data_IF_029215009982
#
_entry.id   IF_029215009982
#
_cell.length_a   1.000
_cell.length_b   1.000
_cell.length_c   1.000
_cell.angle_alpha   90.00
_cell.angle_beta   90.00
_cell.angle_gamma   90.00
#
_symmetry.space_group_name_H-M   'P 1'
#
loop_
_entity.id
_entity.type
_entity.pdbx_description
1 polymer ?
#
# COMPACT_ATOMS: atom_id res chain seq x y z
N UNK A 1 -51.98 -4.19 -24.94
CA UNK A 1 -51.92 -2.78 -24.11
C UNK A 1 -50.68 -2.75 -23.04
N UNK A 2 -49.85 -2.16 -23.54
CA UNK A 2 -48.62 -2.15 -22.58
C UNK A 2 -49.03 -1.46 -20.70
N UNK A 3 -49.18 -2.23 -19.88
CA UNK A 3 -49.21 -1.09 -18.65
C UNK A 3 -47.89 -0.83 -18.17
N UNK A 4 -47.10 -1.29 -19.05
CA UNK A 4 -45.60 -0.47 -19.01
C UNK A 4 -45.32 1.03 -18.61
N UNK A 5 -46.09 1.55 -19.34
CA UNK A 5 -46.01 2.94 -19.09
C UNK A 5 -46.97 4.25 -18.27
N UNK A 6 -47.51 3.58 -17.47
CA UNK A 6 -48.50 3.93 -16.78
C UNK A 6 -48.02 4.09 -15.03
N UNK A 7 -46.90 3.60 -14.87
CA UNK A 7 -46.38 3.52 -13.12
C UNK A 7 -45.32 4.77 -13.12
N UNK A 8 -45.06 5.77 -12.52
CA UNK A 8 -43.85 6.72 -12.11
C UNK A 8 -42.76 5.28 -11.36
N UNK A 9 -42.12 5.82 -11.03
CA UNK A 9 -40.47 5.16 -10.79
C UNK A 9 -41.20 4.90 -9.07
N UNK A 10 -41.62 6.07 -8.22
CA UNK A 10 -41.79 5.65 -7.12
C UNK A 10 -43.30 4.78 -6.39
N UNK A 11 -44.23 5.29 -7.82
CA UNK A 11 -45.53 3.91 -7.56
C UNK A 11 -45.26 2.47 -8.20
N UNK A 12 -44.06 2.40 -8.59
CA UNK A 12 -43.71 1.07 -9.08
C UNK A 12 -43.06 0.43 -7.64
N UNK A 13 -42.01 1.04 -7.36
CA UNK A 13 -41.32 1.05 -5.74
C UNK A 13 -42.54 1.05 -4.59
N UNK A 14 -43.12 1.94 -4.77
CA UNK A 14 -44.40 1.50 -3.53
C UNK A 14 -45.30 0.26 -3.42
N UNK A 15 -45.97 -0.29 -4.95
CA UNK A 15 -46.49 -0.86 -5.44
C UNK A 15 -45.42 -2.80 -5.39
N UNK A 16 -43.88 -2.22 -5.43
CA UNK A 16 -43.08 -3.72 -5.02
C UNK A 16 -43.24 -4.07 -3.38
N UNK A 17 -42.86 -3.05 -2.60
CA UNK A 17 -43.03 -2.89 -1.60
C UNK A 17 -44.37 -3.45 -0.60
N UNK A 18 -45.27 -2.76 -1.48
CA UNK A 18 -46.73 -3.42 -0.96
C UNK A 18 -47.17 -4.90 -1.03
N UNK A 19 -46.35 -5.54 -2.62
CA UNK A 19 -46.75 -6.38 -2.87
C UNK A 19 -45.39 -7.45 -1.82
N UNK A 20 -44.56 -7.25 -2.00
CA UNK A 20 -43.37 -7.83 -1.14
C UNK A 20 -43.81 -7.95 0.75
N UNK A 21 -44.04 -7.40 1.31
CA UNK A 21 -44.36 -6.97 2.42
C UNK A 21 -46.02 -6.91 3.05
N UNK A 22 -46.92 -6.90 2.50
CA UNK A 22 -48.25 -6.52 2.36
C UNK A 22 -48.56 -4.84 2.76
N UNK A 23 -49.40 -5.15 3.55
CA UNK A 23 -49.52 -3.75 3.55
C UNK A 23 -49.51 -3.65 5.41
N UNK A 24 -48.51 -2.84 5.56
CA UNK A 24 -48.24 -2.62 6.90
C UNK A 24 -48.68 -1.75 7.41
N UNK A 25 -49.50 -1.93 8.90
CA UNK A 25 -50.43 -1.49 9.65
C UNK A 25 -49.75 -0.20 9.86
N UNK A 26 -48.21 -0.24 9.96
CA UNK A 26 -47.85 0.92 10.30
C UNK A 26 -46.83 1.57 9.76
N UNK A 27 -47.12 2.78 9.06
CA UNK A 27 -45.97 3.67 8.45
C UNK A 27 -44.91 4.15 9.41
N UNK A 28 -43.72 4.10 9.13
CA UNK A 28 -42.49 4.73 9.80
C UNK A 28 -42.51 5.62 9.30
N UNK A 29 -42.61 7.07 10.04
CA UNK A 29 -42.37 8.36 9.44
C UNK A 29 -41.41 9.04 10.61
N UNK A 30 -40.50 9.78 9.90
CA UNK A 30 -40.04 11.10 10.45
C UNK A 30 -40.59 11.22 11.72
N UNK A 31 -39.98 12.19 12.81
CA UNK A 31 -40.74 13.02 13.27
C UNK A 31 -41.27 13.78 12.99
N UNK A 32 -40.91 14.81 12.05
CA UNK A 32 -41.14 15.86 11.03
C UNK A 32 -42.28 15.35 9.85
N UNK A 33 -43.54 14.02 10.35
CA UNK A 33 -44.16 13.34 9.38
C UNK A 33 -43.73 12.80 7.81
N UNK A 34 -42.25 12.99 7.63
CA UNK A 34 -41.70 12.93 6.13
C UNK A 34 -42.19 11.23 6.21
N UNK A 35 -42.16 10.09 5.20
CA UNK A 35 -42.01 9.04 5.03
C UNK A 35 -40.47 8.55 5.83
N UNK A 36 -40.11 8.14 6.37
CA UNK A 36 -39.11 7.16 7.26
C UNK A 36 -38.56 6.20 6.54
N UNK A 37 -37.80 6.33 5.89
CA UNK A 37 -36.40 5.36 4.98
C UNK A 37 -36.36 6.02 3.89
N UNK A 38 -34.66 5.87 3.80
CA UNK A 38 -34.25 6.32 2.33
C UNK A 38 -34.05 4.82 1.29
N UNK A 39 -34.80 4.95 0.63
CA UNK A 39 -34.93 4.03 -0.42
C UNK A 39 -33.33 4.12 -1.66
N UNK A 40 -32.47 3.83 -1.50
CA UNK A 40 -31.62 4.21 -2.72
C UNK A 40 -31.40 2.99 -3.92
N UNK A 41 -32.44 3.54 -5.16
CA UNK A 41 -32.16 2.05 -6.00
C UNK A 41 -30.86 2.62 -7.04
N UNK A 42 -29.70 1.17 -7.06
CA UNK A 42 -28.96 1.52 -7.44
C UNK A 42 -28.92 0.70 -8.74
N UNK A 43 -29.03 1.24 -10.03
CA UNK A 43 -29.51 0.25 -10.89
C UNK A 43 -28.02 -0.75 -11.41
N UNK A 44 -28.57 -1.62 -11.65
CA UNK A 44 -27.44 -2.91 -11.99
C UNK A 44 -26.37 -2.40 -13.31
N UNK A 45 -26.85 -1.47 -14.02
CA UNK A 45 -25.94 -1.28 -14.81
C UNK A 45 -24.66 -0.55 -14.23
N UNK A 46 -25.47 0.98 -12.99
CA UNK A 46 -24.13 1.36 -12.49
C UNK A 46 -23.38 0.72 -11.58
N UNK A 47 -23.74 -0.43 -11.36
CA UNK A 47 -22.81 -1.52 -10.58
C UNK A 47 -21.74 -1.90 -11.53
N UNK A 48 -22.18 -2.33 -12.56
CA UNK A 48 -21.22 -2.79 -13.42
C UNK A 48 -20.12 -1.87 -14.14
N UNK A 49 -20.83 -0.33 -14.19
CA UNK A 49 -19.90 0.43 -15.02
C UNK A 49 -19.24 0.78 -14.09
N UNK A 50 -19.32 1.11 -12.78
CA UNK A 50 -18.62 1.26 -11.19
C UNK A 50 -17.50 0.36 -10.88
N UNK A 51 -17.77 -1.06 -11.03
CA UNK A 51 -16.64 -2.46 -11.24
C UNK A 51 -16.09 -2.08 -12.70
N UNK A 52 -16.31 -2.06 -13.75
CA UNK A 52 -15.28 -1.69 -14.78
C UNK A 52 -14.36 -1.01 -14.50
N UNK A 53 -14.65 0.55 -14.57
CA UNK A 53 -14.19 1.66 -14.12
C UNK A 53 -12.94 1.60 -12.79
N UNK A 54 -13.63 0.58 -11.95
CA UNK A 54 -12.23 0.33 -10.80
C UNK A 54 -11.38 -0.60 -11.34
N UNK A 55 -12.08 -1.41 -11.65
CA UNK A 55 -10.82 -2.46 -12.60
C UNK A 55 -10.21 -2.10 -13.50
N UNK A 56 -10.36 -0.96 -14.52
CA UNK A 56 -9.45 -0.07 -15.31
C UNK A 56 -8.21 0.79 -14.31
N UNK A 57 -9.19 1.40 -13.68
CA UNK A 57 -7.58 2.47 -12.67
C UNK A 57 -7.24 1.82 -12.06
N UNK A 58 -7.60 0.83 -11.44
CA UNK A 58 -6.90 -0.59 -10.46
C UNK A 58 -5.51 -1.21 -11.02
N UNK A 59 -5.90 -1.47 -12.12
CA UNK A 59 -4.50 -2.00 -13.22
C UNK A 59 -3.93 -0.46 -13.71
N UNK A 60 -4.19 0.33 -14.28
CA UNK A 60 -3.38 1.54 -14.54
C UNK A 60 -2.71 1.60 -13.33
N UNK A 61 -3.23 2.00 -12.14
CA UNK A 61 -2.39 2.37 -10.97
C UNK A 61 -0.80 1.24 -10.24
N UNK A 62 -1.93 0.30 -10.87
CA UNK A 62 -0.62 -1.16 -10.19
C UNK A 62 0.24 -0.98 -11.83
N UNK A 63 0.01 -0.72 -13.05
CA UNK A 63 0.91 -0.46 -13.85
C UNK A 63 1.91 0.40 -13.91
N UNK A 64 1.57 1.28 -13.14
CA UNK A 64 2.06 2.83 -13.15
C UNK A 64 2.89 2.42 -11.92
N UNK A 65 2.51 2.09 -10.80
CA UNK A 65 3.83 1.48 -9.88
C UNK A 65 4.75 0.89 -9.62
N UNK A 66 4.32 -0.63 -10.79
CA UNK A 66 5.11 -1.22 -11.63
C UNK A 66 6.52 -0.57 -12.31
N UNK A 67 5.73 0.27 -13.45
CA UNK A 67 7.19 1.02 -14.24
C UNK A 67 7.92 1.97 -13.59
N UNK A 68 7.63 2.37 -12.36
CA UNK A 68 8.30 2.94 -10.96
C UNK A 68 8.73 2.58 -10.23
N UNK A 69 8.22 1.43 -9.80
CA UNK A 69 9.20 -0.11 -8.95
C UNK A 69 10.62 -0.35 -10.25
N UNK A 70 10.42 -0.60 -11.39
CA UNK A 70 11.39 -1.02 -12.18
C UNK A 70 12.29 0.05 -12.21
N UNK A 71 11.94 0.97 -13.07
CA UNK A 71 12.65 2.47 -13.38
C UNK A 71 13.26 3.00 -12.11
N UNK A 72 12.88 2.93 -11.14
CA UNK A 72 13.83 3.56 -9.64
C UNK A 72 14.64 2.30 -9.33
N UNK A 73 13.95 1.35 -8.55
CA UNK A 73 14.85 -0.09 -8.16
C UNK A 73 15.20 -0.86 -8.90
N UNK A 74 14.95 -1.60 -10.28
CA UNK A 74 15.30 -2.08 -11.31
C UNK A 74 15.38 -3.84 -10.97
N UNK A 75 16.62 -4.49 -10.49
CA UNK A 75 16.38 -5.53 -10.15
C UNK A 75 15.08 -5.90 -8.70
N UNK A 76 15.41 -4.68 -8.20
CA UNK A 76 14.60 -5.08 -6.25
C UNK A 76 12.83 -4.61 -6.90
N UNK A 77 13.06 -3.81 -8.08
CA UNK A 77 11.11 -3.70 -8.83
C UNK A 77 10.48 -4.61 -8.85
N UNK A 78 11.46 -6.14 -9.77
CA UNK A 78 11.03 -7.40 -9.38
C UNK A 78 10.30 -7.67 -7.94
N UNK A 79 11.17 -7.56 -7.28
CA UNK A 79 10.52 -8.19 -6.17
C UNK A 79 9.26 -7.50 -5.29
N UNK A 80 9.14 -6.20 -6.23
CA UNK A 80 7.97 -5.38 -5.76
C UNK A 80 6.64 -5.84 -6.47
N UNK A 81 6.92 -5.57 -7.52
CA UNK A 81 5.23 -6.47 -8.59
C UNK A 81 5.25 -8.29 -7.83
N UNK A 82 6.37 -9.04 -7.39
CA UNK A 82 6.05 -10.00 -6.82
C UNK A 82 5.22 -9.96 -5.38
N UNK A 83 5.32 -8.98 -4.86
CA UNK A 83 4.98 -8.88 -3.74
C UNK A 83 3.16 -8.13 -3.82
N UNK A 84 3.25 -7.28 -4.78
CA UNK A 84 1.93 -6.49 -5.00
C UNK A 84 1.18 -7.60 -5.83
N UNK A 85 1.71 -8.67 -6.24
CA UNK A 85 1.06 -9.36 -6.81
C UNK A 85 0.21 -10.71 -6.17
N UNK A 86 1.07 -10.66 -4.84
CA UNK A 86 0.87 -11.62 -3.91
C UNK A 86 -0.55 -10.69 -2.87
N UNK A 87 0.25 -9.36 -2.54
CA UNK A 87 -1.40 -9.05 -1.97
C UNK A 87 -2.22 -8.46 -2.28
N UNK A 88 -2.56 -8.33 -3.57
CA UNK A 88 -3.69 -8.37 -4.36
C UNK A 88 -4.28 -9.64 -4.67
N UNK A 89 -3.44 -10.86 -4.93
CA UNK A 89 -4.32 -11.97 -4.49
C UNK A 89 -4.82 -12.30 -3.12
N UNK A 90 -4.07 -12.43 -2.39
CA UNK A 90 -4.44 -12.23 -0.30
C UNK A 90 -5.78 -10.93 -0.49
N UNK A 91 -6.06 -9.88 -1.12
CA UNK A 91 -6.97 -9.23 -0.81
C UNK A 91 -7.82 -9.46 -1.74
N UNK A 92 -8.03 -10.29 -2.75
CA UNK A 92 -8.95 -10.87 -3.22
C UNK A 92 -9.62 -12.07 -2.75
N UNK A 93 -8.67 -13.07 -2.66
CA UNK A 93 -9.37 -14.39 -1.56
C UNK A 93 -9.60 -14.23 -0.33
N UNK A 94 -9.49 -12.97 0.38
CA UNK A 94 -10.19 -12.81 1.68
C UNK A 94 -11.64 -11.78 1.22
N UNK A 95 -11.61 -11.51 0.52
CA UNK A 95 -13.15 -10.77 0.15
C UNK A 95 -14.20 -11.49 -0.70
N UNK A 96 -13.71 -12.84 -1.42
CA UNK A 96 -14.24 -13.88 -1.36
C UNK A 96 -14.77 -14.79 -0.43
N UNK A 97 -13.95 -15.10 0.28
CA UNK A 97 -14.29 -15.64 1.36
C UNK A 97 -15.37 -14.62 2.22
N UNK A 98 -15.35 -13.57 2.86
CA UNK A 98 -16.17 -12.95 3.21
C UNK A 98 -17.65 -12.54 2.28
N UNK A 99 -17.53 -12.26 1.18
CA UNK A 99 -18.74 -12.43 0.40
C UNK A 99 -19.73 -13.64 0.09
N UNK A 100 -18.64 -14.74 0.82
CA UNK A 100 -19.10 -16.28 1.24
C UNK A 100 -19.54 -16.37 2.36
N UNK A 101 -19.07 -15.81 3.32
CA UNK A 101 -19.10 -16.41 4.67
C UNK A 101 -20.52 -15.21 5.53
N UNK A 102 -20.04 -14.16 4.88
CA UNK A 102 -21.04 -13.10 5.84
C UNK A 102 -21.92 -12.08 4.48
N UNK A 103 -21.48 -12.26 3.25
CA UNK A 103 -22.30 -11.94 2.42
C UNK A 103 -22.17 -10.44 2.15
N UNK A 104 -20.47 -10.11 2.61
CA UNK A 104 -20.32 -8.81 2.13
C UNK A 104 -19.99 -9.01 0.88
N UNK A 105 -20.77 -7.29 0.10
CA UNK A 105 -20.88 -7.39 -1.00
C UNK A 105 -19.39 -5.48 -1.18
N UNK A 106 -18.98 -5.78 -2.60
CA UNK A 106 -17.99 -4.96 -2.59
C UNK A 106 -18.81 -3.39 -3.22
N UNK A 107 -18.96 -2.29 -2.56
CA UNK A 107 -19.44 -0.78 -2.94
C UNK A 107 -18.27 -0.11 -3.98
N UNK A 108 -18.73 1.00 -4.61
CA UNK A 108 -18.00 1.73 -5.61
C UNK A 108 -16.55 2.12 -4.36
N UNK A 109 -17.03 2.67 -3.33
CA UNK A 109 -15.92 3.14 -2.26
C UNK A 109 -15.19 2.36 -1.75
N UNK A 110 -15.60 1.22 -1.73
CA UNK A 110 -14.97 0.30 -0.87
C UNK A 110 -13.32 -0.36 -2.15
N UNK A 111 -13.80 -0.03 -3.91
CA UNK A 111 -13.02 -0.34 -4.93
C UNK A 111 -12.02 0.75 -4.87
N UNK A 112 -12.24 2.07 -4.26
CA UNK A 112 -11.66 2.84 -4.29
C UNK A 112 -10.60 2.65 -2.98
N UNK A 113 -11.01 2.72 -1.95
CA UNK A 113 -9.91 1.97 -0.65
C UNK A 113 -8.84 0.73 -1.51
N UNK A 114 -9.54 -0.31 -2.40
CA UNK A 114 -8.49 -1.49 -2.64
C UNK A 114 -7.74 -0.64 -3.64
N UNK A 115 -7.87 0.57 -4.56
CA UNK A 115 -6.78 1.18 -5.46
C UNK A 115 -5.84 2.20 -4.33
N UNK A 116 -6.24 2.70 -3.64
CA UNK A 116 -5.49 2.94 -2.45
C UNK A 116 -4.65 2.41 -1.77
N UNK A 117 -4.87 1.03 -1.52
CA UNK A 117 -4.10 0.07 -1.04
C UNK A 117 -3.00 -0.08 -1.96
N UNK A 118 -3.01 -0.45 -3.06
CA UNK A 118 -1.89 -0.72 -3.80
C UNK A 118 -0.93 0.45 -3.98
N UNK A 119 -1.21 1.79 -3.51
CA UNK A 119 -0.48 2.83 -3.15
C UNK A 119 0.04 2.82 -1.99
N UNK A 120 -0.53 2.51 -0.75
CA UNK A 120 0.39 2.33 0.48
C UNK A 120 1.39 1.34 0.54
N UNK A 121 0.74 -0.12 -0.20
CA UNK A 121 1.78 -0.82 -0.45
C UNK A 121 2.57 -0.34 -1.08
N UNK A 122 2.86 -0.03 -1.93
CA UNK A 122 4.37 0.63 -2.95
C UNK A 122 4.99 1.48 -1.79
N UNK A 123 4.30 2.28 -0.71
CA UNK A 123 5.01 3.54 -0.01
C UNK A 123 5.79 2.23 1.14
N UNK A 124 5.69 1.23 1.17
CA UNK A 124 6.08 0.08 2.52
C UNK A 124 7.63 -0.02 1.39
N UNK A 125 7.38 -0.61 0.43
CA UNK A 125 8.51 -0.97 -0.48
C UNK A 125 9.49 -0.11 -0.60
N UNK A 126 9.08 1.29 -0.68
CA UNK A 126 9.80 2.60 -0.75
C UNK A 126 10.77 2.51 -0.05
N UNK A 127 10.11 2.77 1.35
CA UNK A 127 10.81 3.10 2.46
C UNK A 127 11.70 1.86 2.96
N UNK A 128 11.09 0.07 2.68
CA UNK A 128 12.50 -0.33 3.03
C UNK A 128 14.03 -0.49 2.10
N UNK A 129 13.72 0.31 0.94
CA UNK A 129 14.58 0.09 -0.41
C UNK A 129 15.45 1.06 0.37
N UNK A 130 14.80 2.21 0.31
CA UNK A 130 15.31 3.67 0.72
C UNK A 130 16.58 2.99 1.91
N UNK A 131 15.91 2.30 3.38
CA UNK A 131 16.74 2.40 4.28
C UNK A 131 17.96 1.68 3.93
N UNK A 132 17.53 0.23 2.34
CA UNK A 132 18.96 -0.61 2.31
C UNK A 132 19.67 0.80 1.51
N UNK A 133 19.51 1.48 0.33
CA UNK A 133 20.57 2.78 0.05
C UNK A 133 20.95 3.13 1.51
N UNK A 134 20.41 3.34 2.11
CA UNK A 134 21.08 4.55 3.15
C UNK A 134 22.37 3.62 4.00
N UNK A 135 22.27 2.30 4.27
CA UNK A 135 23.12 1.21 4.72
C UNK A 135 24.29 1.14 3.76
N UNK A 136 23.63 0.86 2.63
CA UNK A 136 24.92 0.80 1.29
C UNK A 136 25.91 2.49 1.49
N UNK A 137 25.02 3.65 1.71
CA UNK A 137 25.49 5.47 1.57
C UNK A 137 26.92 5.18 2.64
N UNK A 138 26.16 4.40 3.89
CA UNK A 138 27.06 4.31 4.94
C UNK A 138 28.46 2.90 4.67
N UNK A 139 28.42 3.11 3.41
CA UNK A 139 29.73 1.82 3.04
C UNK A 139 29.60 0.26 2.80
N UNK A 140 28.29 -0.07 3.29
CA UNK A 140 28.43 -1.31 3.71
C UNK A 140 27.83 -1.92 2.49
N UNK A 141 28.14 -3.50 2.16
CA UNK A 141 27.73 -4.43 1.01
C UNK A 141 26.45 -4.17 0.42
N UNK A 142 25.50 -4.83 -0.14
CA UNK A 142 24.57 -5.11 -0.38
C UNK A 142 24.01 -6.27 0.59
N UNK A 143 24.75 -7.25 0.69
CA UNK A 143 24.19 -8.68 1.24
C UNK A 143 24.14 -8.02 3.05
N UNK A 144 24.88 -7.05 3.75
CA UNK A 144 25.10 -7.02 4.53
C UNK A 144 23.96 -5.81 5.43
N UNK A 145 23.78 -5.11 4.03
CA UNK A 145 22.84 -3.50 3.76
C UNK A 145 21.21 -4.05 4.37
N UNK A 146 21.33 -4.95 3.66
CA UNK A 146 19.51 -5.69 3.82
C UNK A 146 19.08 -5.83 5.62
N UNK A 147 19.68 -6.58 6.02
CA UNK A 147 19.24 -7.08 7.14
C UNK A 147 18.95 -6.12 8.13
N UNK A 148 20.09 -4.97 8.14
CA UNK A 148 20.19 -3.86 8.98
C UNK A 148 19.00 -2.19 8.41
N UNK A 149 18.60 -2.82 7.02
CA UNK A 149 17.49 -1.90 6.40
C UNK A 149 16.69 -2.07 6.76
N UNK A 150 16.54 -3.55 7.24
CA UNK A 150 15.25 -4.15 7.25
C UNK A 150 14.67 -4.08 9.41
N UNK A 151 15.67 -4.28 9.58
CA UNK A 151 15.94 -3.59 11.10
C UNK A 151 15.17 -2.34 11.47
N UNK A 152 15.44 -1.52 10.75
CA UNK A 152 15.41 -0.20 10.24
C UNK A 152 13.96 0.31 9.70
N UNK A 153 13.50 -0.22 8.51
CA UNK A 153 12.12 0.12 8.24
C UNK A 153 11.13 -0.32 8.82
N UNK A 154 11.32 -1.85 9.30
CA UNK A 154 10.29 -2.88 9.64
C UNK A 154 9.85 -1.50 10.94
N UNK A 155 10.63 -1.18 11.89
CA UNK A 155 9.59 -0.02 12.54
C UNK A 155 8.84 1.20 12.09
N UNK A 156 9.23 1.19 11.23
CA UNK A 156 9.12 2.82 10.39
C UNK A 156 7.60 2.45 9.19
N UNK A 157 7.38 0.99 8.81
CA UNK A 157 6.35 0.66 8.52
C UNK A 157 5.26 0.06 9.36
N UNK A 158 5.34 -0.78 10.03
CA UNK A 158 4.72 -1.15 10.85
C UNK A 158 4.13 0.36 12.18
N UNK A 159 4.79 1.60 12.32
CA UNK A 159 4.12 2.79 12.79
C UNK A 159 3.37 2.95 11.55
N UNK A 160 3.57 3.42 10.78
CA UNK A 160 2.68 4.09 9.55
C UNK A 160 1.33 3.27 9.37
N UNK A 161 1.71 2.10 8.99
CA UNK A 161 0.51 1.39 8.67
C UNK A 161 -0.96 1.28 9.93
N UNK A 162 0.22 1.04 11.47
CA UNK A 162 -0.72 1.12 12.00
C UNK A 162 -1.62 2.84 12.51
N UNK A 163 -1.06 3.83 12.40
CA UNK A 163 -2.11 4.87 11.91
C UNK A 163 -2.79 5.09 11.50
N UNK A 164 -2.89 4.39 9.68
CA UNK A 164 -3.79 4.32 9.24
C UNK A 164 -4.77 3.23 9.17
N UNK A 165 -4.41 2.14 10.07
CA UNK A 165 -4.93 1.14 10.47
C UNK A 165 -6.19 1.81 11.38
N UNK A 166 -5.69 2.81 12.15
CA UNK A 166 -6.32 3.25 13.29
C UNK A 166 -7.08 3.96 12.92
N UNK A 167 -6.80 4.90 12.37
CA UNK A 167 -7.92 6.37 11.21
C UNK A 167 -8.98 4.71 10.56
N UNK A 168 -8.73 4.05 10.11
CA UNK A 168 -9.68 3.12 9.15
C UNK A 168 -10.18 2.54 10.12
N UNK A 169 -10.32 1.90 11.32
CA UNK A 169 -11.17 1.72 12.63
C UNK A 169 -12.03 2.98 12.85
N UNK A 170 -11.37 4.25 13.18
CA UNK A 170 -12.58 5.21 13.48
C UNK A 170 -13.08 5.43 12.25
N UNK A 171 -12.97 5.84 11.28
CA UNK A 171 -13.64 5.81 10.17
C UNK A 171 -14.87 5.09 9.80
N UNK A 172 -14.78 3.82 9.87
CA UNK A 172 -15.46 2.51 9.66
C UNK A 172 -16.39 2.21 11.04
N UNK A 173 -16.45 3.02 12.29
CA UNK A 173 -16.95 2.90 13.40
C UNK A 173 -18.00 4.41 13.42
N UNK A 174 -17.23 5.33 12.98
CA UNK A 174 -18.34 6.56 13.17
C UNK A 174 -19.37 7.12 11.36
N UNK A 175 -18.23 6.41 10.03
CA UNK A 175 -19.47 6.55 9.36
C UNK A 175 -20.45 5.83 8.59
N UNK A 176 -21.62 6.11 7.89
CA UNK A 176 -22.45 5.35 7.01
C UNK A 176 -22.49 5.19 5.67
N UNK A 177 -23.36 4.26 5.67
CA UNK A 177 -23.23 4.62 3.75
C UNK A 177 -21.67 3.84 3.53
N UNK A 178 -21.50 4.16 2.14
CA UNK A 178 -20.49 3.92 0.97
C UNK A 178 -19.02 4.28 1.81
N UNK A 179 -18.96 5.35 2.65
CA UNK A 179 -17.48 5.44 3.83
C UNK A 179 -17.25 4.56 4.57
N UNK A 180 -18.03 3.80 5.09
CA UNK A 180 -17.80 2.45 6.07
C UNK A 180 -17.05 1.18 4.80
N UNK A 181 -17.65 1.26 3.95
CA UNK A 181 -16.87 0.39 2.42
C UNK A 181 -15.70 0.55 2.50
N UNK A 182 -15.42 1.99 1.92
CA UNK A 182 -13.98 2.74 1.82
C UNK A 182 -12.91 2.46 3.34
N UNK A 183 -13.74 2.63 4.39
CA UNK A 183 -12.96 2.70 5.72
C UNK A 183 -12.80 0.93 6.03
N UNK A 184 -13.13 -0.11 5.77
CA UNK A 184 -12.73 -1.41 5.92
C UNK A 184 -12.31 -2.19 4.36
N UNK A 185 -11.94 -1.53 3.62
CA UNK A 185 -11.18 -2.03 2.51
C UNK A 185 -9.86 -1.30 2.75
N UNK A 186 -9.65 -0.22 3.19
CA UNK A 186 -8.23 0.80 3.56
C UNK A 186 -8.09 -0.32 4.68
N UNK A 187 -8.66 -0.70 5.74
CA UNK A 187 -8.04 -0.97 6.88
C UNK A 187 -7.83 -2.87 6.78
N UNK A 188 -8.69 -3.26 5.78
CA UNK A 188 -8.36 -4.97 5.35
C UNK A 188 -6.67 -4.80 4.86
N UNK A 189 -6.35 -3.72 3.70
CA UNK A 189 -5.82 -3.77 2.96
C UNK A 189 -4.26 -3.46 3.55
N UNK A 190 -4.08 -2.62 4.63
CA UNK A 190 -3.60 -2.13 5.85
C UNK A 190 -3.18 -3.43 6.19
N UNK A 191 -3.65 -4.39 6.78
CA UNK A 191 -3.52 -5.57 7.35
C UNK A 191 -2.86 -6.73 6.39
N UNK A 192 -2.90 -6.69 5.20
CA UNK A 192 -2.19 -7.77 4.27
C UNK A 192 -1.24 -7.06 4.06
N UNK A 193 -1.30 -5.79 3.94
CA UNK A 193 0.22 -5.07 3.66
C UNK A 193 1.30 -5.32 4.46
N UNK A 194 0.82 -5.08 5.59
CA UNK A 194 1.69 -5.83 6.65
C UNK A 194 2.23 -7.16 6.51
N UNK A 195 1.28 -7.99 6.71
CA UNK A 195 1.82 -9.19 6.31
C UNK A 195 2.60 -9.88 5.29
N UNK A 196 2.88 -9.28 4.06
CA UNK A 196 2.45 -9.66 2.93
C UNK A 196 4.46 -8.74 2.53
N UNK A 197 4.71 -8.01 3.52
CA UNK A 197 5.99 -7.25 3.66
C UNK A 197 6.74 -8.05 4.45
N UNK A 198 6.27 -8.61 5.84
CA UNK A 198 6.70 -9.29 6.63
C UNK A 198 7.31 -10.70 6.28
N UNK A 199 6.08 -11.50 5.44
CA UNK A 199 6.17 -12.85 5.22
C UNK A 199 6.98 -13.19 4.06
N UNK A 200 6.31 -12.36 2.66
CA UNK A 200 7.16 -12.99 1.44
C UNK A 200 7.89 -11.77 1.01
N UNK A 201 7.96 -10.09 1.65
CA UNK A 201 9.09 -9.33 0.75
C UNK A 201 10.19 -8.79 1.32
N UNK A 202 10.31 -9.31 2.94
CA UNK A 202 11.40 -9.26 3.36
C UNK A 202 12.23 -10.68 3.30
N UNK A 203 11.79 -11.92 3.24
CA UNK A 203 12.49 -12.84 2.86
C UNK A 203 13.17 -12.86 1.26
N UNK A 204 12.27 -12.64 0.53
CA UNK A 204 12.35 -12.41 -1.28
C UNK A 204 13.51 -11.42 -1.38
N UNK A 205 13.56 -10.18 -0.44
CA UNK A 205 14.58 -9.51 -0.72
C UNK A 205 15.69 -10.16 -0.24
N UNK A 206 16.47 -10.61 1.11
CA UNK A 206 17.09 -11.41 1.56
C UNK A 206 17.75 -12.28 1.20
N UNK A 207 17.12 -13.42 0.60
CA UNK A 207 17.31 -14.36 -0.64
C UNK A 207 17.83 -13.75 -2.03
N UNK A 208 17.36 -12.42 -2.20
CA UNK A 208 17.90 -11.99 -3.73
C UNK A 208 19.22 -11.54 -3.18
N UNK A 209 19.15 -10.95 -1.99
CA UNK A 209 20.81 -10.28 -1.66
C UNK A 209 22.12 -11.90 -1.47
N UNK A 210 21.41 -13.01 -1.55
CA UNK A 210 22.37 -13.75 -1.56
C UNK A 210 22.61 -14.12 -3.28
N UNK A 211 22.04 -13.86 -4.37
CA UNK A 211 21.96 -14.40 -5.12
C UNK A 211 23.20 -13.31 -6.31
N UNK A 212 24.31 -13.94 -6.65
CA UNK A 212 25.15 -13.01 -7.43
C UNK A 212 24.68 -12.13 -8.53
N UNK A 213 23.89 -12.70 -9.23
CA UNK A 213 23.61 -11.17 -10.25
C UNK A 213 23.00 -10.10 -9.54
N UNK A 214 22.43 -10.39 -8.33
CA UNK A 214 21.82 -8.90 -7.66
C UNK A 214 23.01 -8.44 -6.70
N UNK A 215 24.09 -9.49 -6.75
CA UNK A 215 25.37 -8.25 -6.05
C UNK A 215 25.80 -7.81 -6.70
N UNK A 216 25.54 -7.84 -8.21
CA UNK A 216 26.39 -6.76 -9.77
C UNK A 216 25.46 -5.09 -9.71
N UNK A 217 26.43 -4.67 -9.34
CA UNK A 217 26.18 -2.91 -8.90
C UNK A 217 24.88 -2.55 -10.71
N UNK A 218 25.37 -3.09 -12.00
CA UNK A 218 24.80 -2.45 -12.86
C UNK A 218 23.05 -2.98 -12.83
N UNK A 219 23.01 -4.19 -12.19
CA UNK A 219 21.74 -4.31 -12.33
C UNK A 219 20.60 -3.75 -11.51
N UNK A 220 21.44 -3.98 -9.68
CA UNK A 220 20.53 -3.60 -8.52
C UNK A 220 20.00 -1.88 -8.44
N UNK A 221 20.47 -1.15 -9.74
CA UNK A 221 20.01 0.24 -9.62
C UNK A 221 20.75 1.29 -8.47
N UNK A 222 22.04 0.21 -7.94
CA UNK A 222 22.75 0.90 -6.63
C UNK A 222 24.19 1.31 -6.71
N UNK A 223 24.37 1.07 -8.56
CA UNK A 223 26.28 0.93 -9.06
C UNK A 223 26.47 2.35 -8.57
N UNK A 224 25.91 3.68 -9.38
CA UNK A 224 25.96 5.14 -8.66
C UNK A 224 27.04 5.52 -7.37
N UNK A 225 25.93 4.40 -6.07
CA UNK A 225 25.59 4.98 -4.97
C UNK A 225 27.17 4.09 -4.49
N UNK A 226 27.18 3.06 -5.05
CA UNK A 226 28.81 2.41 -4.45
C UNK A 226 30.26 2.73 -4.78
N UNK A 227 30.21 3.67 -6.15
CA UNK A 227 30.86 4.13 -6.74
C UNK A 227 31.24 5.18 -6.35
N UNK A 228 30.57 6.31 -5.58
CA UNK A 228 30.49 7.49 -5.05
C UNK A 228 31.05 7.24 -3.24
N UNK A 229 30.34 6.06 -2.81
CA UNK A 229 31.03 5.34 -1.47
C UNK A 229 32.25 4.96 -1.48
N UNK A 230 32.41 4.14 -3.00
CA UNK A 230 33.82 3.61 -2.64
C UNK A 230 34.97 4.50 -2.74
N UNK A 231 34.35 6.22 -4.07
CA UNK A 231 35.51 7.38 -3.58
C UNK A 231 35.85 8.25 -2.75
N UNK A 232 34.83 7.71 -1.60
CA UNK A 232 34.64 8.42 -0.56
C UNK A 232 35.60 7.42 0.66
N UNK A 233 35.23 6.26 0.63
CA UNK A 233 36.53 5.49 1.22
C UNK A 233 37.97 5.87 0.71
N UNK A 234 38.04 5.65 -0.09
CA UNK A 234 39.54 5.86 -1.05
C UNK A 234 39.84 7.31 -0.38
N UNK A 235 38.98 8.21 -0.44
CA UNK A 235 39.70 9.59 -0.40
C UNK A 235 39.93 9.45 1.96
N UNK A 236 38.70 9.05 2.42
CA UNK A 236 39.03 9.27 3.49
C UNK A 236 40.21 8.16 3.93
N UNK A 237 40.24 7.13 2.98
CA UNK A 237 41.74 6.78 3.73
C UNK A 237 43.39 7.52 3.24
N UNK A 238 42.88 8.04 2.11
CA UNK A 238 44.53 8.82 2.07
C UNK A 238 44.18 9.81 3.12
N UNK A 239 43.32 10.50 3.46
CA UNK A 239 43.73 11.75 4.64
C UNK A 239 44.01 10.98 5.78
N UNK A 240 43.30 9.69 6.17
CA UNK A 240 43.93 9.19 7.53
C UNK A 240 45.70 8.71 7.18
N UNK A 241 45.83 8.16 5.69
CA UNK A 241 47.48 7.98 5.42
C UNK A 241 48.15 9.05 5.50
N UNK A 242 47.68 10.48 5.38
CA UNK A 242 48.27 11.89 5.33
C UNK A 242 48.69 11.78 6.81
N UNK A 243 47.76 12.36 7.63
CA UNK A 243 47.71 12.52 9.10
C UNK A 243 48.95 11.28 9.49
N UNK A 244 48.87 10.06 9.20
CA UNK A 244 49.92 8.72 9.79
C UNK A 244 51.07 9.44 9.39
N UNK A 245 51.42 9.74 8.32
CA UNK A 245 53.00 10.14 7.56
C UNK A 245 53.12 11.31 7.77
N UNK A 246 52.35 12.41 8.39
CA UNK A 246 52.50 13.76 8.72
C UNK A 246 53.63 13.56 9.94
N UNK A 247 54.60 14.31 9.72
CA UNK A 247 55.66 14.28 10.73
C UNK A 247 55.32 14.81 11.61
N UNK A 248 55.85 14.09 13.44
CA UNK A 248 55.30 14.83 14.48
C UNK A 248 55.89 15.73 15.03
N UNK A 249 56.00 16.99 14.49
CA UNK A 249 57.21 17.84 14.43
C UNK A 249 57.06 19.41 15.17
N UNK A 250 55.71 19.15 15.66
CA UNK A 250 55.14 20.25 16.33
C UNK A 250 54.65 20.23 17.28
N UNK A 251 54.93 19.27 18.59
CA UNK A 251 54.91 18.88 19.51
C UNK A 251 56.08 19.39 20.57
N UNK A 252 57.12 19.76 20.23
CA UNK A 252 58.38 19.95 20.27
C UNK A 252 58.91 21.37 20.75
N UNK A 253 57.72 22.30 20.60
CA UNK A 253 58.63 23.80 20.36
C UNK A 253 57.97 25.04 21.29
N UNK A 254 57.08 24.13 22.63
CA UNK A 254 56.22 24.85 23.57
C UNK A 254 56.75 24.93 24.68
N UNK A 255 57.86 24.00 25.68
CA UNK A 255 58.46 24.60 26.42
C UNK A 255 59.77 25.39 26.20
N UNK A 256 59.84 26.43 26.56
CA UNK A 256 61.11 26.99 26.39
C UNK A 256 60.59 28.88 26.62
N UNK A 257 60.06 28.85 27.45
CA UNK A 257 59.71 30.68 27.96
C UNK A 257 59.65 31.06 29.22
#
# INVERSE_FOLDING_TARGET
MCIRDRFNTDEAVSLANNLKYGALPLNFSSPDGTPGGKVDTIPATLGIASLNAGLISGLVGLVLVAIFALAVYRALGVVTIISLVATGAMVYGSLVLLGRWIGYTLDLSGVAGLIIGIGTTADSFVVFFERIKDEIREGRSFRSAVPRGWAKARRTIVTGNAVTFIAAIVLYTLAVGEVRGFAFTTGLTTIFDILIVFIVTSPLVLLASHLKFMSNPRFNGLGKLQEITAERRAAAARLVEERRTAPVAEAATGEEK
#
